data_IF_258519234213
#
_entry.id   IF_258519234213
#
_cell.length_a   1.000
_cell.length_b   1.000
_cell.length_c   1.000
_cell.angle_alpha   90.00
_cell.angle_beta   90.00
_cell.angle_gamma   90.00
#
_symmetry.space_group_name_H-M   'P 1'
#
loop_
_entity.id
_entity.type
_entity.pdbx_description
1 polymer ?
#
# COMPACT_ATOMS: atom_id res chain seq x y z
N UNK A 1 -4.69 -34.95 3.23
CA UNK A 1 -4.38 -34.61 4.28
C UNK A 1 -5.97 -33.64 5.01
N UNK A 2 -6.40 -33.74 6.13
CA UNK A 2 -7.64 -33.12 6.89
C UNK A 2 -7.44 -31.79 6.38
N UNK A 3 -8.31 -30.87 5.56
CA UNK A 3 -8.23 -29.67 5.80
C UNK A 3 -8.50 -28.77 7.42
N UNK A 4 -7.90 -27.57 7.55
CA UNK A 4 -7.79 -26.66 8.94
C UNK A 4 -9.08 -26.78 9.67
N UNK A 5 -9.75 -26.81 10.67
CA UNK A 5 -11.17 -27.09 11.38
C UNK A 5 -12.18 -25.93 10.79
N UNK A 6 -13.32 -26.25 10.31
CA UNK A 6 -14.27 -25.36 9.79
C UNK A 6 -13.96 -24.91 8.61
N UNK A 7 -12.68 -25.95 7.61
CA UNK A 7 -12.64 -25.43 6.17
C UNK A 7 -13.13 -26.57 4.96
N UNK A 8 -14.08 -26.14 4.00
CA UNK A 8 -14.51 -27.02 3.46
C UNK A 8 -13.61 -27.72 2.40
N UNK A 9 -13.11 -26.86 1.51
CA UNK A 9 -12.50 -27.02 0.63
C UNK A 9 -11.44 -25.96 0.08
N UNK A 10 -10.42 -26.32 -0.50
CA UNK A 10 -9.34 -25.27 -1.32
C UNK A 10 -10.07 -24.70 -2.39
N UNK A 11 -9.92 -23.55 -2.30
CA UNK A 11 -10.56 -23.16 -4.15
C UNK A 11 -9.07 -23.09 -5.02
N UNK A 12 -9.72 -24.29 -6.27
CA UNK A 12 -8.77 -24.82 -6.60
C UNK A 12 -8.27 -24.13 -7.93
N UNK A 13 -9.05 -23.10 -8.42
CA UNK A 13 -9.11 -22.30 -9.62
C UNK A 13 -8.54 -20.97 -9.60
N UNK A 14 -7.13 -21.25 -10.67
CA UNK A 14 -6.51 -19.90 -10.60
C UNK A 14 -6.99 -18.73 -11.11
N UNK A 15 -7.08 -17.65 -10.73
CA UNK A 15 -7.03 -16.07 -11.55
C UNK A 15 -6.54 -16.35 -12.58
N UNK A 16 -7.68 -15.54 -13.83
CA UNK A 16 -7.70 -15.24 -14.90
C UNK A 16 -6.60 -13.26 -14.86
N UNK A 17 -5.59 -13.53 -15.66
CA UNK A 17 -4.48 -12.36 -15.46
C UNK A 17 -5.33 -11.55 -16.83
N UNK A 18 -6.19 -11.80 -17.65
CA UNK A 18 -6.79 -11.05 -18.69
C UNK A 18 -7.54 -10.04 -18.16
N UNK A 19 -7.72 -9.79 -16.72
CA UNK A 19 -7.94 -8.40 -16.09
C UNK A 19 -7.06 -8.63 -14.49
N UNK A 20 -6.94 -7.58 -14.29
CA UNK A 20 -5.81 -7.19 -12.49
C UNK A 20 -6.85 -8.26 -11.57
N UNK A 21 -5.84 -8.90 -10.85
CA UNK A 21 -6.64 -9.22 -9.16
C UNK A 21 -6.47 -7.62 -8.38
N UNK A 22 -8.03 -7.63 -7.54
CA UNK A 22 -7.99 -6.63 -7.19
C UNK A 22 -7.69 -6.99 -5.41
N UNK A 23 -6.77 -6.89 -5.07
CA UNK A 23 -6.40 -6.83 -3.35
C UNK A 23 -6.96 -5.22 -2.38
N UNK A 24 -8.05 -5.48 -1.51
CA UNK A 24 -8.26 -4.11 -0.44
C UNK A 24 -7.73 -4.81 1.22
N UNK A 25 -6.89 -3.82 1.71
CA UNK A 25 -6.92 -3.94 3.22
C UNK A 25 -7.40 -2.68 3.82
N UNK A 26 -7.55 -3.31 4.62
CA UNK A 26 -8.87 -2.05 5.24
C UNK A 26 -8.38 -1.97 6.78
N UNK A 27 -8.05 -0.94 7.59
CA UNK A 27 -8.51 -0.89 8.98
C UNK A 27 -9.41 -0.23 9.24
N UNK A 28 -9.52 -0.04 10.36
CA UNK A 28 -10.55 1.20 10.69
C UNK A 28 -10.25 2.09 12.14
N UNK A 29 -10.21 3.38 11.78
CA UNK A 29 -9.50 4.45 12.30
C UNK A 29 -11.22 5.43 13.43
N UNK A 30 -11.00 5.48 14.43
CA UNK A 30 -11.44 6.88 14.62
C UNK A 30 -10.91 8.73 15.03
N UNK A 31 -11.57 8.96 14.01
CA UNK A 31 -10.93 10.46 14.21
C UNK A 31 -11.47 11.76 14.69
N UNK A 32 -11.22 12.00 15.84
CA UNK A 32 -11.52 13.12 16.87
C UNK A 32 -11.19 14.09 16.30
N UNK A 33 -12.14 15.56 16.03
CA UNK A 33 -11.00 16.50 15.14
C UNK A 33 -11.74 17.68 16.81
N UNK A 34 -10.44 18.69 16.96
CA UNK A 34 -10.99 19.93 18.14
C UNK A 34 -10.91 20.98 17.16
N UNK A 35 -11.91 22.06 17.59
CA UNK A 35 -12.40 23.34 16.99
C UNK A 35 -11.01 23.99 16.11
N UNK A 36 -9.73 23.85 16.94
CA UNK A 36 -8.53 24.17 16.50
C UNK A 36 -7.93 23.44 15.25
N UNK A 37 -9.15 22.17 14.77
CA UNK A 37 -7.95 21.70 14.21
C UNK A 37 -7.33 20.42 14.64
N UNK A 38 -6.97 20.39 15.63
CA UNK A 38 -5.98 19.49 15.79
C UNK A 38 -7.11 18.00 15.85
N UNK A 39 -6.18 16.53 15.88
CA UNK A 39 -6.64 15.50 15.39
C UNK A 39 -6.37 14.41 16.47
N UNK A 40 -7.15 13.90 17.36
CA UNK A 40 -7.11 12.60 18.14
C UNK A 40 -7.74 11.43 17.08
N UNK A 41 -6.32 10.35 17.40
CA UNK A 41 -6.40 9.52 15.85
C UNK A 41 -6.55 8.43 16.72
N UNK A 42 -7.17 7.55 16.79
CA UNK A 42 -7.08 6.25 17.38
C UNK A 42 -7.86 4.64 16.21
N UNK A 43 -7.03 4.13 15.92
CA UNK A 43 -6.80 2.62 15.49
C UNK A 43 -8.20 1.61 16.66
N UNK A 44 -8.66 1.29 16.01
CA UNK A 44 -9.89 0.15 16.38
C UNK A 44 -9.49 -1.04 15.77
N UNK A 45 -9.10 -1.54 15.06
CA UNK A 45 -8.43 -2.32 14.42
C UNK A 45 -7.02 -3.03 14.54
N UNK A 46 -6.15 -4.04 15.00
CA UNK A 46 -5.12 -4.43 14.65
C UNK A 46 -4.42 -5.12 13.78
N UNK A 47 -5.34 -5.33 13.09
CA UNK A 47 -5.45 -6.20 11.36
C UNK A 47 -5.95 -5.52 10.71
N UNK A 48 -5.80 -5.59 9.25
CA UNK A 48 -5.89 -4.87 8.68
C UNK A 48 -7.41 -6.05 8.32
N UNK A 49 -8.82 -5.92 7.33
CA UNK A 49 -9.61 -6.71 6.47
C UNK A 49 -9.06 -6.57 5.54
N UNK A 50 -8.73 -8.25 4.55
CA UNK A 50 -8.22 -8.20 3.41
C UNK A 50 -9.47 -8.48 2.69
N UNK A 51 -9.68 -8.07 1.33
CA UNK A 51 -10.94 -8.51 0.33
C UNK A 51 -9.88 -8.82 -0.84
N UNK A 52 -9.63 -10.30 -1.75
CA UNK A 52 -9.60 -10.31 -3.19
C UNK A 52 -10.51 -10.48 -4.12
N UNK A 53 -10.72 -9.82 -4.93
CA UNK A 53 -11.20 -9.78 -6.46
C UNK A 53 -10.73 -10.33 -7.54
N UNK A 54 -10.88 -11.45 -8.14
CA UNK A 54 -10.58 -12.03 -9.55
C UNK A 54 -11.47 -12.19 -10.74
N UNK A 55 -11.23 -13.05 -11.80
CA UNK A 55 -11.69 -13.35 -12.82
C UNK A 55 -11.43 -14.70 -12.71
N UNK A 56 -12.25 -15.77 -12.89
CA UNK A 56 -11.50 -17.18 -13.22
C UNK A 56 -12.32 -17.27 -14.58
N UNK A 57 -11.52 -18.02 -15.41
CA UNK A 57 -11.66 -18.55 -16.89
C UNK A 57 -11.66 -20.00 -16.49
N UNK A 58 -12.73 -20.74 -17.36
CA UNK A 58 -12.95 -22.13 -16.85
C UNK A 58 -13.41 -22.47 -18.33
N UNK A 59 -12.91 -23.50 -18.83
CA UNK A 59 -13.29 -24.98 -19.63
C UNK A 59 -13.50 -26.53 -19.80
N UNK A 60 -14.80 -26.96 -20.45
CA UNK A 60 -15.05 -28.13 -20.14
C UNK A 60 -15.58 -28.63 -19.17
N UNK A 61 -15.30 -29.29 -18.47
CA UNK A 61 -15.60 -29.79 -17.39
C UNK A 61 -15.49 -29.17 -16.04
N UNK A 62 -14.44 -28.17 -16.33
CA UNK A 62 -14.00 -27.46 -14.99
C UNK A 62 -15.03 -26.39 -14.65
N UNK A 63 -15.47 -26.33 -15.80
CA UNK A 63 -17.00 -24.88 -15.91
C UNK A 63 -18.02 -25.69 -15.12
N UNK A 64 -18.10 -26.84 -15.61
CA UNK A 64 -19.35 -27.77 -14.71
C UNK A 64 -19.40 -27.95 -13.28
N UNK A 65 -17.59 -28.41 -13.09
CA UNK A 65 -17.50 -28.63 -11.98
C UNK A 65 -17.22 -27.51 -10.41
N UNK A 66 -16.76 -26.61 -11.26
CA UNK A 66 -17.17 -24.95 -10.80
C UNK A 66 -18.96 -24.75 -10.26
N UNK A 67 -20.01 -25.08 -10.70
CA UNK A 67 -21.08 -24.49 -10.76
C UNK A 67 -21.24 -25.76 -9.50
N UNK A 68 -20.97 -27.13 -9.78
CA UNK A 68 -21.54 -27.89 -8.88
C UNK A 68 -20.74 -27.66 -7.46
N UNK A 69 -19.33 -26.99 -7.01
CA UNK A 69 -18.53 -26.57 -5.77
C UNK A 69 -19.37 -25.24 -5.79
N UNK A 70 -19.40 -24.27 -6.62
CA UNK A 70 -20.48 -23.31 -5.86
C UNK A 70 -21.84 -23.11 -5.52
N UNK A 71 -22.66 -24.15 -5.91
CA UNK A 71 -23.86 -25.06 -5.28
C UNK A 71 -23.68 -25.71 -3.95
N UNK A 72 -22.78 -26.34 -3.75
CA UNK A 72 -22.45 -27.39 -2.63
C UNK A 72 -22.22 -26.95 -1.42
N UNK A 73 -20.45 -26.00 -2.07
CA UNK A 73 -19.72 -25.26 -1.17
C UNK A 73 -19.82 -23.34 -0.76
N UNK A 74 -20.52 -22.99 -1.41
CA UNK A 74 -20.47 -21.95 -1.29
C UNK A 74 -20.73 -20.89 -0.02
N UNK A 75 -21.90 -21.44 1.15
CA UNK A 75 -22.33 -20.84 2.33
C UNK A 75 -20.57 -21.14 3.32
N UNK A 76 -19.61 -22.09 2.63
CA UNK A 76 -18.78 -22.52 3.72
C UNK A 76 -17.75 -22.00 3.82
N UNK A 77 -16.51 -22.01 4.49
CA UNK A 77 -15.66 -21.40 4.15
C UNK A 77 -14.38 -22.14 3.50
N UNK A 78 -13.59 -21.14 2.81
CA UNK A 78 -12.62 -21.96 1.81
C UNK A 78 -11.49 -21.72 2.47
N UNK A 79 -10.23 -22.70 1.75
CA UNK A 79 -8.78 -22.21 1.68
C UNK A 79 -8.82 -21.55 0.24
N UNK A 80 -8.34 -19.82 0.71
CA UNK A 80 -8.09 -19.72 -0.60
C UNK A 80 -6.78 -19.12 -1.17
N UNK A 81 -6.14 -19.99 -1.99
CA UNK A 81 -4.71 -19.66 -2.57
C UNK A 81 -4.52 -18.12 -3.38
N UNK A 82 -3.54 -17.33 -2.23
CA UNK A 82 -3.31 -16.03 -2.60
C UNK A 82 -2.70 -15.92 -4.11
N UNK A 83 -3.40 -16.39 -5.02
CA UNK A 83 -3.50 -16.22 -6.60
C UNK A 83 -2.21 -15.63 -7.17
N UNK A 84 -2.34 -13.83 -6.45
CA UNK A 84 -2.00 -12.76 -7.40
C UNK A 84 -0.34 -12.72 -6.49
N UNK A 85 0.16 -13.84 -5.44
CA UNK A 85 1.29 -13.79 -4.88
C UNK A 85 1.87 -15.39 -5.19
N UNK A 86 2.41 -16.13 -6.20
CA UNK A 86 2.86 -17.05 -6.42
C UNK A 86 4.41 -17.04 -6.13
N UNK A 87 4.71 -18.32 -5.23
CA UNK A 87 6.53 -18.57 -5.29
C UNK A 87 6.84 -19.71 -5.84
N UNK A 88 8.05 -19.79 -6.67
CA UNK A 88 8.65 -20.92 -7.36
C UNK A 88 9.22 -21.99 -6.43
N UNK A 89 8.98 -23.19 -6.16
CA UNK A 89 10.26 -24.15 -5.67
C UNK A 89 11.51 -24.08 -6.22
N UNK A 90 13.14 -23.97 -5.81
CA UNK A 90 14.08 -24.17 -6.80
C UNK A 90 14.01 -25.84 -6.99
N UNK A 91 14.27 -26.25 -6.24
CA UNK A 91 14.04 -27.67 -6.25
C UNK A 91 13.35 -28.80 -5.77
N UNK A 92 13.50 -29.51 -6.74
CA UNK A 92 12.01 -30.53 -6.23
C UNK A 92 12.11 -31.85 -5.37
N UNK A 93 10.65 -31.53 -4.36
CA UNK A 93 10.46 -31.74 -3.38
C UNK A 93 9.42 -33.49 -3.73
N UNK A 94 10.31 -34.42 -3.07
CA UNK A 94 9.25 -35.77 -3.44
C UNK A 94 8.47 -35.99 -2.03
N UNK A 95 7.27 -37.12 -2.00
CA UNK A 95 6.30 -37.38 -0.79
C UNK A 95 7.52 -37.70 -0.30
N UNK A 96 6.64 -37.57 1.06
CA UNK A 96 7.60 -37.47 2.36
C UNK A 96 8.42 -36.49 2.37
N UNK A 97 8.97 -35.50 2.01
CA UNK A 97 9.55 -34.49 1.92
C UNK A 97 8.93 -33.07 3.00
N UNK A 98 9.17 -32.14 3.49
CA UNK A 98 8.73 -31.25 4.37
C UNK A 98 9.34 -29.91 3.90
N UNK A 99 10.41 -29.90 3.53
CA UNK A 99 11.09 -28.58 3.31
C UNK A 99 11.42 -28.32 1.87
N UNK A 100 10.26 -27.07 1.89
CA UNK A 100 9.91 -25.81 0.35
C UNK A 100 11.44 -24.59 0.62
N UNK A 101 12.06 -24.66 -0.65
CA UNK A 101 13.07 -23.59 -1.01
C UNK A 101 12.96 -23.37 -1.97
N UNK A 102 12.43 -21.59 -2.16
CA UNK A 102 12.27 -20.53 -2.63
C UNK A 102 13.43 -19.94 -3.64
N UNK A 103 12.28 -19.61 -4.95
CA UNK A 103 13.34 -18.90 -5.52
C UNK A 103 13.93 -17.26 -5.55
N UNK A 104 12.55 -16.78 -4.55
CA UNK A 104 12.32 -15.52 -4.00
C UNK A 104 11.67 -15.28 -2.77
N UNK A 105 11.81 -14.38 -1.61
CA UNK A 105 11.21 -13.98 -0.14
C UNK A 105 9.69 -14.41 -0.25
N UNK A 106 9.35 -15.45 0.41
CA UNK A 106 7.98 -15.56 0.65
C UNK A 106 7.32 -14.48 1.32
N UNK A 107 5.89 -13.74 1.34
CA UNK A 107 5.25 -12.91 1.84
C UNK A 107 5.89 -12.69 3.49
N UNK A 108 5.68 -11.90 3.83
CA UNK A 108 6.17 -10.78 5.59
C UNK A 108 5.72 -11.48 6.14
N UNK A 109 4.17 -11.63 6.01
CA UNK A 109 2.92 -12.04 6.77
C UNK A 109 2.96 -13.37 7.39
N UNK A 110 3.36 -14.34 6.23
CA UNK A 110 3.42 -16.16 6.77
C UNK A 110 4.51 -16.12 7.53
N UNK A 111 4.15 -17.20 8.80
CA UNK A 111 4.26 -17.15 9.64
C UNK A 111 3.43 -18.98 10.17
N UNK A 112 4.45 -19.39 11.07
CA UNK A 112 4.01 -20.70 11.88
C UNK A 112 2.43 -20.68 12.29
N UNK A 113 1.93 -21.90 12.05
CA UNK A 113 0.61 -22.70 11.57
C UNK A 113 -0.41 -21.50 10.42
N UNK A 114 0.12 -20.92 9.53
CA UNK A 114 -0.18 -20.56 8.09
C UNK A 114 -0.43 -21.49 7.27
N UNK A 115 -1.13 -21.39 6.34
CA UNK A 115 -0.94 -22.17 5.33
C UNK A 115 -0.32 -22.05 3.75
N UNK A 116 -0.01 -22.79 3.37
CA UNK A 116 0.70 -22.94 1.62
C UNK A 116 -0.22 -24.05 0.92
N UNK A 117 -0.54 -23.58 -0.28
CA UNK A 117 -1.01 -24.54 -1.64
C UNK A 117 0.14 -24.75 -2.56
N UNK A 118 0.33 -25.59 -2.49
CA UNK A 118 0.95 -26.38 -3.64
C UNK A 118 0.25 -26.33 -4.86
N UNK A 119 0.38 -25.99 -6.07
CA UNK A 119 -0.42 -26.17 -7.24
C UNK A 119 0.46 -26.19 -8.54
N UNK A 120 0.21 -27.23 -9.65
CA UNK A 120 0.30 -27.48 -10.75
C UNK A 120 -0.54 -27.96 -11.89
N UNK A 121 -0.61 -27.53 -12.98
CA UNK A 121 -1.77 -27.61 -13.78
C UNK A 121 -2.00 -29.35 -13.90
N UNK A 122 -3.16 -29.88 -14.17
CA UNK A 122 -3.28 -31.05 -14.56
C UNK A 122 -3.12 -32.03 -12.65
N UNK A 123 -2.63 -31.47 -11.48
CA UNK A 123 -2.60 -32.33 -10.72
C UNK A 123 -3.71 -31.32 -9.57
N UNK A 124 -4.08 -32.26 -8.57
CA UNK A 124 -4.90 -31.86 -7.29
C UNK A 124 -3.93 -31.04 -6.50
N UNK A 125 -4.82 -29.64 -6.02
CA UNK A 125 -3.83 -28.82 -5.38
C UNK A 125 -3.42 -29.81 -3.97
N UNK A 126 -2.59 -29.62 -3.21
CA UNK A 126 -2.36 -29.92 -2.29
C UNK A 126 -2.08 -28.34 -0.53
N UNK A 127 -2.98 -28.62 0.20
CA UNK A 127 -2.74 -27.56 0.93
C UNK A 127 -1.49 -27.96 2.14
N UNK A 128 -0.92 -27.75 2.91
CA UNK A 128 0.44 -27.83 3.49
C UNK A 128 0.58 -26.68 5.26
N UNK A 129 0.44 -26.88 6.56
CA UNK A 129 0.88 -26.32 7.14
C UNK A 129 2.01 -25.48 7.37
N UNK A 130 2.34 -24.36 7.71
CA UNK A 130 4.12 -23.82 7.77
C UNK A 130 4.13 -23.97 9.16
N UNK A 131 5.30 -25.00 9.49
CA UNK A 131 6.16 -24.69 10.54
C UNK A 131 7.10 -23.81 10.97
N UNK A 132 7.83 -24.22 10.09
CA UNK A 132 8.98 -22.24 10.53
C UNK A 132 9.01 -21.78 9.15
N UNK A 133 9.61 -19.96 9.17
CA UNK A 133 10.11 -19.65 8.60
C UNK A 133 11.13 -19.15 8.28
N UNK A 134 12.09 -19.59 7.46
CA UNK A 134 13.68 -19.41 7.74
C UNK A 134 14.38 -18.48 6.56
N UNK A 135 16.03 -18.28 6.44
CA UNK A 135 16.71 -18.28 5.79
C UNK A 135 16.25 -16.83 4.64
N UNK A 136 15.59 -15.62 5.35
CA UNK A 136 15.50 -14.63 5.29
C UNK A 136 13.94 -14.55 3.99
N UNK A 137 13.36 -15.33 4.27
CA UNK A 137 11.81 -15.73 3.95
C UNK A 137 11.99 -16.92 2.66
N UNK A 138 13.29 -17.42 2.60
CA UNK A 138 13.50 -18.46 1.36
C UNK A 138 13.36 -19.86 1.37
N UNK A 139 13.58 -20.22 2.68
CA UNK A 139 12.98 -21.45 2.94
C UNK A 139 11.97 -21.99 4.63
N UNK A 140 11.08 -23.01 3.53
CA UNK A 140 9.87 -22.88 4.54
C UNK A 140 10.12 -24.29 5.12
N UNK A 141 9.46 -25.30 6.52
CA UNK A 141 9.47 -26.02 6.95
C UNK A 141 8.17 -26.44 6.91
N UNK A 142 7.61 -27.81 6.78
CA UNK A 142 6.22 -27.93 6.78
C UNK A 142 5.86 -28.72 7.98
N UNK A 143 4.62 -28.51 8.71
CA UNK A 143 4.41 -29.29 9.63
C UNK A 143 4.30 -30.71 9.50
N UNK A 144 3.88 -31.32 8.62
CA UNK A 144 3.34 -32.61 7.63
C UNK A 144 4.38 -32.56 7.30
N UNK A 145 4.69 -34.22 5.92
CA UNK A 145 5.22 -34.21 5.18
C UNK A 145 4.21 -34.37 3.65
N UNK A 146 4.91 -33.97 2.80
CA UNK A 146 4.22 -34.16 1.51
C UNK A 146 3.75 -34.88 0.98
N UNK A 147 2.30 -35.20 0.51
CA UNK A 147 1.58 -36.59 -0.06
C UNK A 147 1.87 -36.58 -1.36
N UNK A 148 1.96 -35.85 -2.25
CA UNK A 148 2.40 -35.90 -3.61
C UNK A 148 3.95 -35.08 -3.93
N UNK A 149 4.56 -35.75 -5.25
CA UNK A 149 5.41 -35.48 -5.47
C UNK A 149 5.31 -34.30 -6.45
N UNK A 150 6.38 -32.96 -6.04
CA UNK A 150 6.47 -31.59 -6.34
C UNK A 150 7.79 -31.29 -7.31
N UNK A 151 7.67 -31.21 -8.54
CA UNK A 151 9.01 -30.80 -8.96
C UNK A 151 9.94 -29.55 -8.91
N UNK A 152 10.97 -29.50 -9.03
CA UNK A 152 11.04 -27.57 -9.66
C UNK A 152 9.92 -27.27 -10.44
N UNK A 153 10.29 -25.57 -9.43
CA UNK A 153 9.33 -24.49 -10.27
C UNK A 153 7.92 -25.28 -9.60
N UNK A 154 7.41 -25.59 -9.47
CA UNK A 154 6.22 -25.70 -8.82
C UNK A 154 5.72 -24.68 -8.16
N UNK A 155 4.36 -24.04 -8.11
CA UNK A 155 3.91 -23.32 -7.37
C UNK A 155 3.12 -23.12 -6.04
N UNK A 156 3.74 -22.25 -5.47
CA UNK A 156 3.53 -22.51 -3.86
C UNK A 156 2.61 -21.29 -3.80
N UNK A 157 1.72 -21.07 -3.14
CA UNK A 157 0.65 -19.69 -2.89
C UNK A 157 0.57 -19.64 -1.53
N UNK A 158 0.89 -18.50 -0.69
CA UNK A 158 0.23 -17.80 0.34
C UNK A 158 -1.19 -18.26 0.38
N UNK A 159 -1.87 -18.87 1.64
CA UNK A 159 -2.75 -19.43 1.61
C UNK A 159 -4.02 -18.63 2.81
N UNK A 160 -4.63 -18.30 2.89
CA UNK A 160 -5.79 -17.72 3.52
C UNK A 160 -7.20 -17.77 4.00
N UNK A 161 -7.84 -18.75 4.94
CA UNK A 161 -8.92 -18.95 4.89
C UNK A 161 -9.57 -17.71 4.98
N UNK A 162 -10.91 -18.15 3.83
CA UNK A 162 -11.52 -16.51 3.43
C UNK A 162 -12.95 -17.29 3.38
N UNK A 163 -14.15 -16.68 3.01
CA UNK A 163 -15.71 -17.03 2.69
C UNK A 163 -16.08 -15.89 1.61
N UNK A 164 -16.79 -16.51 0.47
CA UNK A 164 -17.56 -16.32 -0.45
C UNK A 164 -18.31 -14.69 0.25
N UNK A 165 -18.26 -13.61 -0.73
CA UNK A 165 -18.70 -12.04 -0.62
C UNK A 165 -19.67 -12.19 -1.18
N UNK A 166 -20.62 -10.91 -1.20
CA UNK A 166 -21.55 -11.31 -2.28
C UNK A 166 -21.07 -9.95 -3.25
N UNK A 167 -21.65 -10.44 -4.55
CA UNK A 167 -21.37 -10.03 -5.95
C UNK A 167 -20.72 -10.63 -6.64
N UNK A 168 -20.42 -12.52 -6.29
CA UNK A 168 -19.94 -13.06 -7.29
C UNK A 168 -21.10 -13.88 -8.28
N UNK A 169 -20.48 -13.56 -9.59
CA UNK A 169 -21.21 -13.83 -10.78
C UNK A 169 -20.59 -14.67 -11.55
N UNK A 170 -21.32 -15.69 -12.40
CA UNK A 170 -20.89 -16.52 -13.43
C UNK A 170 -21.62 -16.17 -15.07
N UNK A 171 -20.81 -16.10 -15.66
CA UNK A 171 -21.32 -16.14 -17.29
C UNK A 171 -20.71 -16.60 -18.13
N UNK A 172 -21.82 -17.79 -18.55
CA UNK A 172 -21.61 -18.40 -19.79
C UNK A 172 -21.08 -18.13 -21.16
N UNK A 173 -19.51 -18.03 -21.56
CA UNK A 173 -19.70 -17.00 -22.84
C UNK A 173 -20.23 -18.38 -24.20
N UNK A 174 -19.94 -19.74 -23.81
CA UNK A 174 -20.49 -21.04 -24.58
C UNK A 174 -20.83 -21.80 -23.86
N UNK A 175 -21.12 -22.72 -24.28
CA UNK A 175 -21.84 -23.85 -23.27
C UNK A 175 -20.92 -24.94 -22.57
N UNK A 176 -19.86 -24.59 -22.67
CA UNK A 176 -18.30 -25.13 -21.93
C UNK A 176 -17.70 -24.42 -21.76
N UNK A 177 -17.34 -23.19 -21.70
CA UNK A 177 -16.73 -21.91 -21.26
C UNK A 177 -17.27 -20.78 -20.43
N UNK A 178 -16.97 -20.53 -18.95
CA UNK A 178 -17.30 -19.81 -18.01
C UNK A 178 -16.87 -19.18 -17.54
N UNK A 179 -16.63 -17.56 -17.80
CA UNK A 179 -15.91 -16.78 -16.95
C UNK A 179 -16.88 -16.15 -15.50
N UNK A 180 -16.47 -16.39 -14.09
CA UNK A 180 -16.85 -15.70 -13.19
C UNK A 180 -16.02 -15.06 -12.43
N UNK A 181 -16.65 -13.78 -12.11
CA UNK A 181 -16.07 -12.86 -11.31
C UNK A 181 -16.25 -13.75 -9.60
N UNK A 182 -14.97 -13.73 -9.19
CA UNK A 182 -15.30 -14.11 -7.47
C UNK A 182 -14.62 -12.99 -6.57
N UNK A 183 -15.40 -12.59 -5.64
CA UNK A 183 -15.52 -12.13 -4.53
C UNK A 183 -15.00 -12.46 -3.27
N UNK A 184 -13.99 -12.06 -2.55
CA UNK A 184 -13.46 -12.89 -1.38
C UNK A 184 -13.48 -11.95 -0.21
N UNK A 185 -13.41 -12.54 1.19
CA UNK A 185 -13.25 -11.66 2.65
C UNK A 185 -12.14 -12.95 3.54
N UNK A 186 -10.60 -12.00 3.69
CA UNK A 186 -10.43 -13.45 4.33
C UNK A 186 -10.63 -12.92 5.50
N UNK A 187 -10.69 -14.33 6.58
CA UNK A 187 -11.03 -14.40 7.54
C UNK A 187 -9.58 -14.17 8.65
N UNK A 188 -10.19 -12.90 9.18
CA UNK A 188 -8.92 -12.40 10.93
C UNK A 188 -9.59 -13.36 12.16
N UNK A 189 -7.68 -14.48 11.91
CA UNK A 189 -7.59 -15.00 13.47
C UNK A 189 -7.23 -14.22 14.22
N UNK A 190 -7.32 -14.72 15.61
CA UNK A 190 -6.87 -14.15 16.67
C UNK A 190 -5.71 -13.90 17.13
N UNK A 191 -4.61 -14.78 16.62
CA UNK A 191 -3.21 -14.58 16.87
C UNK A 191 -3.05 -12.78 16.74
N UNK A 192 -1.68 -12.78 17.64
CA UNK A 192 -1.23 -11.05 17.08
C UNK A 192 -1.39 -10.55 15.80
N UNK A 193 -1.37 -9.55 15.63
CA UNK A 193 -0.60 -9.18 14.16
C UNK A 193 0.72 -9.34 13.81
N UNK A 194 1.03 -10.24 12.92
CA UNK A 194 2.67 -9.87 11.98
C UNK A 194 3.36 -8.58 12.33
N UNK A 195 4.04 -7.98 13.11
CA UNK A 195 4.72 -6.55 12.64
C UNK A 195 5.51 -6.87 11.36
N UNK A 196 6.18 -6.02 10.69
CA UNK A 196 6.37 -5.93 9.65
C UNK A 196 7.61 -5.81 9.64
N UNK A 197 8.78 -6.61 9.53
CA UNK A 197 10.12 -6.91 9.72
C UNK A 197 10.63 -6.04 8.55
N UNK A 198 9.96 -5.56 7.80
CA UNK A 198 10.68 -4.57 6.52
C UNK A 198 10.87 -2.95 7.30
N UNK A 199 11.77 -2.85 6.94
CA UNK A 199 13.09 -1.32 7.57
C UNK A 199 11.85 -0.08 6.77
N UNK A 200 11.97 0.95 7.53
CA UNK A 200 11.09 1.93 6.28
C UNK A 200 12.69 2.29 6.07
N UNK A 201 12.59 3.41 4.66
CA UNK A 201 13.74 3.81 3.77
C UNK A 201 14.33 4.38 4.91
N UNK A 202 14.11 5.64 5.31
CA UNK A 202 14.07 6.91 6.06
C UNK A 202 13.08 7.37 7.14
N UNK A 203 13.93 8.03 8.19
CA UNK A 203 12.92 8.11 9.37
C UNK A 203 13.85 9.73 9.39
N UNK A 204 12.70 10.95 10.42
CA UNK A 204 13.37 12.17 10.62
C UNK A 204 12.19 12.24 11.58
N UNK A 205 13.26 12.56 12.60
CA UNK A 205 12.73 12.68 13.83
C UNK A 205 11.80 11.48 14.52
N UNK A 206 10.38 11.72 14.72
CA UNK A 206 9.41 10.44 14.94
C UNK A 206 9.08 9.78 13.52
N UNK A 207 9.00 11.00 12.63
CA UNK A 207 8.27 10.38 11.30
C UNK A 207 8.74 9.98 10.72
N UNK A 208 8.13 7.96 10.23
CA UNK A 208 8.49 7.70 8.70
C UNK A 208 8.40 9.07 7.32
N UNK A 209 9.17 8.59 6.51
CA UNK A 209 9.47 9.26 5.24
C UNK A 209 8.86 8.74 4.07
N UNK A 210 8.01 8.64 3.57
CA UNK A 210 7.44 8.38 2.09
C UNK A 210 8.34 8.82 1.13
N UNK A 211 9.43 8.23 0.75
CA UNK A 211 10.21 7.90 -0.24
C UNK A 211 10.25 7.58 -1.13
N UNK A 212 9.00 6.92 -2.18
CA UNK A 212 8.93 6.43 -3.11
C UNK A 212 8.33 6.76 -4.07
N UNK A 213 8.24 7.94 -4.97
CA UNK A 213 8.14 8.81 -5.99
C UNK A 213 6.72 7.99 -6.72
N UNK A 214 5.70 9.39 -6.70
CA UNK A 214 4.15 9.14 -7.14
C UNK A 214 4.20 8.54 -8.71
N UNK A 215 3.32 8.24 -9.08
CA UNK A 215 3.45 7.87 -10.65
C UNK A 215 2.51 9.23 -11.29
N UNK A 216 3.17 9.71 -12.55
CA UNK A 216 2.03 10.82 -12.90
C UNK A 216 2.06 10.62 -14.59
N UNK A 217 1.71 9.63 -14.73
CA UNK A 217 1.35 8.80 -16.06
C UNK A 217 -0.61 9.42 -15.77
N UNK A 218 -0.87 9.76 -14.54
CA UNK A 218 -2.54 10.04 -14.46
C UNK A 218 -1.75 11.33 -13.65
N UNK A 219 -3.03 12.22 -13.46
CA UNK A 219 -3.43 13.67 -13.10
C UNK A 219 -3.12 13.45 -11.69
N UNK A 220 -2.45 14.26 -10.93
CA UNK A 220 -2.25 14.40 -9.35
C UNK A 220 -3.60 15.17 -8.97
N UNK A 221 -4.81 14.49 -8.38
CA UNK A 221 -5.83 15.13 -7.96
C UNK A 221 -5.63 15.94 -6.72
N UNK A 222 -5.85 17.27 -6.61
CA UNK A 222 -5.40 18.19 -5.49
C UNK A 222 -6.95 18.52 -4.94
N UNK A 223 -7.44 18.01 -3.47
CA UNK A 223 -8.57 18.62 -3.12
C UNK A 223 -8.04 19.39 -2.10
N UNK A 224 -8.79 20.77 -2.10
CA UNK A 224 -8.26 22.14 -0.76
C UNK A 224 -9.50 22.10 -0.69
N UNK A 225 -9.44 21.09 1.13
CA UNK A 225 -10.75 20.69 2.05
C UNK A 225 -10.62 22.45 3.32
N UNK A 226 -11.59 23.12 2.57
CA UNK A 226 -12.00 24.09 3.75
C UNK A 226 -13.11 23.98 4.39
N UNK A 227 -14.08 23.56 5.64
CA UNK A 227 -15.34 23.88 5.65
C UNK A 227 -15.87 24.72 6.42
N UNK A 228 -15.87 25.81 6.39
CA UNK A 228 -16.76 26.92 7.28
C UNK A 228 -18.10 26.63 6.94
N UNK A 229 -18.52 27.29 8.23
CA UNK A 229 -19.91 26.45 8.55
C UNK A 229 -20.51 28.13 8.51
N UNK A 230 -21.47 27.96 7.37
CA UNK A 230 -22.41 29.38 6.84
C UNK A 230 -23.53 29.51 8.34
N UNK A 231 -23.24 30.68 9.01
CA UNK A 231 -24.42 31.27 9.53
C UNK A 231 -25.19 32.30 8.71
N UNK A 232 -26.40 31.51 8.21
CA UNK A 232 -27.30 32.10 7.69
C UNK A 232 -28.48 31.83 8.36
N UNK A 233 -29.51 33.32 8.15
CA UNK A 233 -31.04 32.84 9.02
C UNK A 233 -31.96 33.52 7.72
N UNK A 234 -31.41 33.35 7.08
CA UNK A 234 -32.39 33.80 5.19
C UNK A 234 -32.89 35.04 5.30
N UNK A 235 -32.55 36.09 5.99
CA UNK A 235 -33.01 37.01 6.52
C UNK A 235 -31.78 38.22 7.11
N UNK A 236 -31.57 39.01 6.08
CA UNK A 236 -29.95 40.01 6.41
C UNK A 236 -28.50 39.17 5.67
N UNK A 237 -27.64 39.59 6.85
CA UNK A 237 -26.58 39.50 6.79
C UNK A 237 -26.04 38.23 7.01
N UNK A 238 -25.16 37.37 6.19
CA UNK A 238 -24.57 36.20 5.97
C UNK A 238 -23.46 36.44 7.15
N UNK A 239 -22.89 35.30 7.80
CA UNK A 239 -21.78 34.89 7.82
C UNK A 239 -21.07 33.63 8.15
N UNK A 240 -19.35 33.50 8.07
CA UNK A 240 -18.92 32.33 7.93
C UNK A 240 -18.15 32.01 9.49
N UNK A 241 -18.62 31.01 9.73
CA UNK A 241 -18.15 29.95 11.21
C UNK A 241 -16.75 29.59 10.90
N UNK A 242 -15.41 29.43 11.14
CA UNK A 242 -14.44 28.71 10.71
C UNK A 242 -13.62 28.45 11.74
N UNK A 243 -13.60 26.64 11.76
CA UNK A 243 -13.17 25.47 12.65
C UNK A 243 -11.61 25.47 12.26
N UNK A 244 -10.87 26.19 13.18
CA UNK A 244 -9.07 26.55 12.95
C UNK A 244 -9.02 27.60 11.67
N UNK A 245 -7.53 27.32 11.41
CA UNK A 245 -7.15 28.14 10.22
C UNK A 245 -6.27 27.02 9.87
N UNK A 246 -5.94 25.95 9.66
CA UNK A 246 -5.13 24.93 8.37
C UNK A 246 -6.24 24.76 7.67
N UNK A 247 -5.90 25.42 6.42
CA UNK A 247 -6.53 24.35 5.23
C UNK A 247 -5.59 23.38 4.90
N UNK A 248 -6.19 21.86 5.01
CA UNK A 248 -6.55 21.01 4.81
C UNK A 248 -6.07 20.19 3.21
N UNK A 249 -5.01 19.94 2.75
CA UNK A 249 -4.91 19.26 1.26
C UNK A 249 -5.26 18.03 0.99
N UNK A 250 -5.81 17.38 0.56
CA UNK A 250 -5.94 16.30 0.30
C UNK A 250 -5.19 15.86 -1.35
N UNK A 251 -4.59 14.98 -1.42
CA UNK A 251 -3.79 14.18 -2.86
C UNK A 251 -4.12 12.98 -2.82
N UNK A 252 -4.84 12.39 -4.06
CA UNK A 252 -4.79 11.52 -4.56
C UNK A 252 -3.82 10.70 -5.58
N UNK A 253 -2.82 9.36 -4.57
CA UNK A 253 -1.64 9.63 -5.91
C UNK A 253 -1.54 8.07 -6.02
N UNK A 254 -0.95 7.91 -7.16
CA UNK A 254 -0.89 6.27 -7.60
C UNK A 254 0.22 5.78 -7.84
N UNK A 255 0.77 4.88 -7.41
CA UNK A 255 2.19 4.03 -7.52
C UNK A 255 1.85 3.02 -8.49
N UNK A 256 3.03 2.64 -9.54
CA UNK A 256 3.19 1.33 -9.95
C UNK A 256 4.56 0.62 -9.59
N UNK A 257 4.64 -0.50 -9.16
CA UNK A 257 5.92 -1.45 -8.79
C UNK A 257 5.49 -2.12 -9.75
N UNK A 258 7.54 -2.04 -9.55
CA UNK A 258 7.80 -3.28 -10.54
C UNK A 258 8.14 -4.85 -9.92
N UNK A 259 8.27 -4.76 -8.82
CA UNK A 259 8.60 -6.40 -7.92
C UNK A 259 7.44 -6.48 -7.04
N UNK A 260 7.57 -7.64 -6.99
CA UNK A 260 6.87 -7.91 -5.68
C UNK A 260 7.22 -7.72 -4.29
N UNK A 261 8.74 -7.42 -4.23
CA UNK A 261 9.09 -6.93 -2.97
C UNK A 261 9.11 -5.54 -2.32
N UNK A 262 8.89 -4.78 -3.57
CA UNK A 262 8.40 -3.61 -3.68
C UNK A 262 6.79 -3.39 -3.21
N UNK A 263 6.16 -4.16 -3.78
CA UNK A 263 4.69 -4.61 -3.14
C UNK A 263 4.83 -4.51 -1.47
N UNK A 264 5.13 -5.42 -1.02
CA UNK A 264 5.69 -5.69 0.21
C UNK A 264 6.02 -5.08 1.22
N UNK A 265 6.75 -4.01 0.68
CA UNK A 265 6.96 -2.51 0.72
C UNK A 265 5.69 -1.82 1.59
N UNK A 266 5.12 -1.62 0.58
CA UNK A 266 3.77 -0.68 0.34
C UNK A 266 3.12 -1.03 1.27
N UNK A 267 2.82 -2.82 1.48
CA UNK A 267 1.88 -3.60 2.57
C UNK A 267 2.20 -3.53 4.16
N UNK A 268 3.86 -3.43 4.37
CA UNK A 268 4.27 -3.12 5.61
C UNK A 268 4.19 -1.40 5.69
N UNK A 269 4.21 -0.62 5.05
CA UNK A 269 4.27 0.95 5.00
C UNK A 269 2.38 1.52 5.67
N UNK A 270 1.65 0.29 5.09
CA UNK A 270 0.08 0.56 5.20
C UNK A 270 -0.31 0.16 6.81
N UNK A 271 0.82 -1.10 6.97
CA UNK A 271 0.45 -1.93 8.21
C UNK A 271 1.07 -0.89 9.46
N UNK A 272 2.04 -0.07 9.52
CA UNK A 272 2.56 0.64 10.24
C UNK A 272 2.03 2.06 10.38
N UNK A 273 1.33 2.45 9.25
CA UNK A 273 0.29 3.09 9.03
C UNK A 273 -1.30 3.16 9.76
N UNK A 274 -1.46 1.84 9.95
CA UNK A 274 -2.46 1.38 11.07
C UNK A 274 -4.15 2.21 10.05
N UNK A 275 -3.92 2.24 8.70
CA UNK A 275 -4.85 3.69 8.12
C UNK A 275 -4.34 4.59 8.29
N UNK A 276 -5.90 5.61 8.82
CA UNK A 276 -5.41 6.83 9.21
C UNK A 276 -4.76 7.28 10.48
N UNK A 277 -4.25 6.23 11.15
CA UNK A 277 -3.77 6.69 12.70
C UNK A 277 -2.18 7.61 12.46
N UNK A 278 -1.49 6.71 12.12
CA UNK A 278 0.45 7.26 12.21
C UNK A 278 0.09 8.06 11.22
N UNK A 279 0.88 9.75 10.98
CA UNK A 279 0.89 10.67 10.51
C UNK A 279 2.62 10.20 9.74
N UNK A 280 2.88 10.40 8.76
CA UNK A 280 4.17 10.18 8.29
C UNK A 280 4.66 11.25 7.05
N UNK A 281 6.03 11.61 7.16
CA UNK A 281 6.32 12.90 5.92
C UNK A 281 6.23 12.38 4.79
N UNK A 282 5.39 13.33 3.68
CA UNK A 282 5.73 13.12 2.22
C UNK A 282 6.12 14.40 1.47
N UNK A 283 7.41 14.35 0.28
CA UNK A 283 7.27 15.20 -0.41
C UNK A 283 6.07 15.44 -1.61
N UNK A 284 5.97 16.69 -1.64
CA UNK A 284 4.34 16.83 -2.09
C UNK A 284 4.65 16.71 -3.88
N UNK A 285 5.88 16.17 -4.32
CA UNK A 285 6.26 16.14 -5.46
C UNK A 285 6.11 16.64 -6.52
N UNK A 286 5.31 18.03 -6.48
CA UNK A 286 5.16 19.00 -7.26
C UNK A 286 6.73 19.86 -7.22
N UNK A 287 7.00 20.01 -8.39
CA UNK A 287 8.66 20.60 -8.46
C UNK A 287 8.51 22.03 -8.32
N UNK A 288 9.62 22.81 -7.81
CA UNK A 288 9.47 24.22 -7.10
C UNK A 288 10.24 24.63 -8.23
N UNK A 289 11.25 24.05 -8.56
CA UNK A 289 12.02 24.85 -9.81
C UNK A 289 13.10 25.45 -9.49
N UNK A 290 14.24 25.21 -8.64
CA UNK A 290 15.40 25.42 -8.04
C UNK A 290 15.95 26.42 -9.15
N UNK A 291 15.96 27.85 -8.66
CA UNK A 291 17.56 28.69 -8.95
C UNK A 291 19.03 28.51 -9.21
N UNK A 292 19.88 29.07 -9.44
CA UNK A 292 21.50 28.64 -9.46
C UNK A 292 21.68 29.46 -8.29
N UNK A 293 22.32 28.86 -7.21
CA UNK A 293 22.51 29.33 -6.52
C UNK A 293 24.04 30.81 -6.34
N UNK A 294 23.65 31.97 -5.72
CA UNK A 294 24.75 32.83 -5.62
C UNK A 294 25.88 32.41 -5.01
N UNK A 295 25.99 31.72 -4.33
CA UNK A 295 26.98 30.98 -3.35
C UNK A 295 26.27 30.03 -2.88
N UNK A 296 27.61 28.84 -1.92
CA UNK A 296 27.07 27.49 -1.48
C UNK A 296 27.18 28.26 0.30
N UNK A 297 26.09 27.50 0.50
CA UNK A 297 25.17 27.57 2.09
C UNK A 297 23.73 27.37 2.47
N UNK A 298 23.56 27.62 3.77
CA UNK A 298 22.04 27.13 3.76
C UNK A 298 21.01 27.94 3.11
N UNK A 299 21.11 28.10 2.00
CA UNK A 299 19.77 29.33 1.45
C UNK A 299 19.45 28.63 0.05
N UNK A 300 18.21 28.33 -0.50
CA UNK A 300 17.76 28.00 -1.72
C UNK A 300 16.78 29.06 -2.21
N UNK A 301 17.11 29.33 -3.72
CA UNK A 301 16.02 30.11 -4.69
C UNK A 301 15.05 29.34 -5.35
N UNK A 302 14.27 30.02 -5.09
CA UNK A 302 12.69 29.53 -5.91
C UNK A 302 12.58 30.78 -6.55
N UNK A 303 11.63 30.75 -8.43
CA UNK A 303 11.90 31.97 -8.86
C UNK A 303 9.91 32.42 -8.25
N UNK A 304 9.92 33.21 -8.23
CA UNK A 304 8.57 34.26 -7.91
C UNK A 304 8.29 34.11 -6.59
N UNK A 305 7.47 35.20 -5.84
CA UNK A 305 7.60 35.95 -4.45
C UNK A 305 6.44 35.02 -3.88
N UNK A 306 5.55 34.32 -4.83
CA UNK A 306 3.60 34.08 -4.35
C UNK A 306 3.93 32.99 -2.60
N UNK A 307 5.46 31.87 -2.51
CA UNK A 307 5.66 31.05 -2.39
C UNK A 307 6.36 31.45 -0.69
N UNK A 308 7.21 32.45 -0.99
CA UNK A 308 7.09 33.61 0.17
C UNK A 308 6.10 34.39 0.80
N UNK A 309 5.56 34.42 0.04
CA UNK A 309 3.96 35.38 0.55
C UNK A 309 3.09 35.12 0.65
N UNK A 310 3.07 33.46 0.47
CA UNK A 310 1.23 32.88 0.87
C UNK A 310 1.47 31.62 2.21
N UNK A 311 3.05 31.12 1.73
CA UNK A 311 3.26 29.86 2.84
C UNK A 311 3.73 30.81 4.34
N UNK A 312 4.14 31.63 4.57
CA UNK A 312 4.48 32.37 5.81
C UNK A 312 4.06 31.81 7.23
N UNK A 313 4.77 31.54 7.88
CA UNK A 313 4.20 30.54 9.38
C UNK A 313 3.34 29.03 9.00
N UNK A 314 3.10 28.69 8.23
CA UNK A 314 2.77 27.45 8.12
C UNK A 314 3.02 26.17 8.46
N UNK A 315 2.86 25.48 9.64
CA UNK A 315 3.32 24.45 10.27
C UNK A 315 3.30 23.26 9.49
N UNK A 316 2.73 23.45 8.56
CA UNK A 316 2.56 21.95 7.38
C UNK A 316 3.73 21.71 6.93
N UNK A 317 4.37 22.57 6.46
CA UNK A 317 5.55 22.32 5.48
C UNK A 317 7.14 22.17 6.45
N UNK A 318 7.40 21.21 6.91
CA UNK A 318 8.46 21.02 7.55
C UNK A 318 9.82 20.99 6.91
N UNK A 319 10.09 19.99 6.02
CA UNK A 319 11.44 20.03 5.17
C UNK A 319 11.66 20.45 3.79
N UNK A 320 12.53 20.48 3.07
CA UNK A 320 12.72 20.62 1.78
C UNK A 320 13.40 19.73 1.00
N UNK A 321 12.95 18.74 0.27
CA UNK A 321 13.51 17.53 -0.32
C UNK A 321 14.19 17.87 -1.78
N UNK A 322 15.20 17.11 -1.84
CA UNK A 322 16.01 17.39 -3.23
C UNK A 322 16.52 16.09 -3.62
N UNK A 323 16.00 16.04 -4.88
CA UNK A 323 16.15 14.69 -5.59
C UNK A 323 17.43 15.02 -6.91
N UNK A 324 18.36 14.24 -6.74
CA UNK A 324 19.60 14.53 -7.59
C UNK A 324 19.54 13.18 -8.71
N UNK A 325 19.69 13.67 -10.02
CA UNK A 325 20.54 12.93 -11.40
C UNK A 325 20.69 11.12 -10.74
N UNK A 326 21.15 11.10 -9.91
CA UNK A 326 22.05 9.66 -9.18
C UNK A 326 20.31 8.92 -8.55
N UNK A 327 19.18 9.34 -8.23
CA UNK A 327 18.31 9.34 -8.07
C UNK A 327 18.07 8.66 -6.26
N UNK A 328 19.30 9.74 -5.77
CA UNK A 328 19.70 10.41 -4.43
C UNK A 328 18.87 11.03 -3.53
N UNK A 329 17.64 10.88 -2.66
CA UNK A 329 17.33 11.67 -2.06
C UNK A 329 18.00 12.67 -0.75
N UNK A 330 17.58 13.92 -0.86
CA UNK A 330 17.98 14.31 0.58
C UNK A 330 17.38 15.53 0.98
N UNK A 331 17.34 15.51 2.33
CA UNK A 331 15.67 16.37 2.98
C UNK A 331 16.89 17.50 4.26
N UNK A 332 16.53 18.57 4.10
CA UNK A 332 16.94 19.83 4.43
C UNK A 332 15.77 20.22 5.32
N UNK A 333 15.73 20.48 6.62
CA UNK A 333 15.24 21.17 8.18
C UNK A 333 14.63 23.01 7.23
N UNK A 334 13.51 23.31 7.26
CA UNK A 334 13.08 24.70 7.01
C UNK A 334 12.98 25.65 7.87
N UNK A 335 14.04 26.23 8.29
CA UNK A 335 13.98 27.48 9.22
C UNK A 335 13.08 28.35 8.94
N UNK A 336 13.02 29.38 7.60
CA UNK A 336 12.65 30.24 6.94
C UNK A 336 11.72 30.24 5.45
N UNK A 337 11.19 31.16 5.08
CA UNK A 337 10.83 31.35 3.95
C UNK A 337 10.29 32.18 3.48
N UNK A 338 11.18 33.64 3.12
CA UNK A 338 10.62 35.05 2.63
C UNK A 338 10.88 34.94 1.43
N UNK A 339 9.87 36.08 0.94
CA UNK A 339 9.67 36.87 -0.46
C UNK A 339 11.14 37.71 -0.69
N UNK A 340 11.86 38.02 -1.55
CA UNK A 340 12.48 38.66 -2.36
C UNK A 340 12.06 39.55 -3.31
N UNK A 341 12.10 40.71 -3.17
CA UNK A 341 11.29 41.12 -4.33
C UNK A 341 11.55 42.25 -5.00
N UNK A 342 13.30 42.13 -4.73
CA UNK A 342 13.92 43.29 -5.98
C UNK A 342 14.64 42.22 -6.69
N UNK A 343 15.10 41.01 -6.30
CA UNK A 343 16.08 39.88 -7.04
C UNK A 343 14.06 38.51 -7.89
N UNK A 344 12.59 39.01 -7.01
CA UNK A 344 11.98 38.52 -7.66
C UNK A 344 11.20 36.83 -7.53
N UNK A 345 12.25 36.46 -6.27
CA UNK A 345 12.53 35.07 -6.08
C UNK A 345 11.94 34.77 -4.85
N UNK A 346 11.90 33.53 -4.49
CA UNK A 346 11.57 32.90 -2.68
C UNK A 346 12.75 32.58 -2.51
N UNK A 347 13.31 32.81 -0.72
CA UNK A 347 14.30 32.35 -0.45
C UNK A 347 14.00 32.05 0.56
N UNK A 348 14.33 30.67 0.68
CA UNK A 348 14.06 29.47 1.86
C UNK A 348 15.70 29.10 2.11
N UNK A 349 15.54 29.18 3.74
CA UNK A 349 16.44 29.13 4.20
C UNK A 349 16.44 27.71 5.34
N UNK A 350 17.19 26.99 5.48
CA UNK A 350 17.58 25.80 5.84
C UNK A 350 18.36 24.78 7.23
N UNK A 351 18.20 24.58 8.08
CA UNK A 351 18.53 24.52 9.19
C UNK A 351 20.26 24.10 8.66
N UNK A 352 20.54 22.85 7.81
CA UNK A 352 21.77 22.64 7.12
C UNK A 352 21.72 23.31 6.11
N UNK A 353 23.43 23.12 5.78
CA UNK A 353 24.15 23.67 4.44
C UNK A 353 24.21 22.93 3.40
N UNK A 354 23.96 23.24 1.85
CA UNK A 354 24.15 21.98 1.01
C UNK A 354 25.78 21.83 0.83
N UNK A 355 26.16 20.53 0.20
CA UNK A 355 27.50 20.04 0.02
C UNK A 355 27.64 20.36 -1.33
N UNK A 356 28.97 20.36 -1.82
CA UNK A 356 29.07 19.87 -3.16
C UNK A 356 28.23 18.23 -4.00
N UNK A 357 27.78 17.44 -3.24
CA UNK A 357 27.45 16.41 -3.33
C UNK A 357 25.82 16.79 -3.82
N UNK A 358 24.99 18.00 -3.31
CA UNK A 358 23.74 18.27 -3.17
C UNK A 358 23.48 19.44 -3.76
N UNK A 359 23.98 19.67 -4.74
CA UNK A 359 23.96 21.31 -5.36
C UNK A 359 22.73 21.53 -6.25
N UNK A 360 22.17 22.63 -6.23
CA UNK A 360 20.69 23.00 -6.25
C UNK A 360 20.35 22.22 -8.43
N UNK A 361 21.37 23.02 -8.80
CA UNK A 361 22.18 22.31 -10.52
C UNK A 361 22.12 20.66 -10.89
N UNK A 362 22.11 20.47 -9.68
CA UNK A 362 22.56 18.81 -10.10
C UNK A 362 21.14 18.07 -9.60
N UNK A 363 20.02 18.78 -8.57
CA UNK A 363 19.14 18.34 -9.01
C UNK A 363 17.80 18.26 -10.12
N UNK A 364 17.28 16.82 -9.92
CA UNK A 364 16.34 16.73 -10.96
C UNK A 364 14.50 17.56 -10.41
N UNK A 365 14.95 17.53 -9.17
CA UNK A 365 13.52 17.99 -8.77
C UNK A 365 13.60 18.34 -7.27
N UNK A 366 13.44 19.42 -6.94
CA UNK A 366 12.89 19.82 -5.40
C UNK A 366 11.04 20.37 -5.19
N UNK A 367 10.91 19.51 -3.91
CA UNK A 367 9.69 19.98 -3.02
C UNK A 367 9.77 20.16 -1.90
N UNK A 368 8.71 20.42 -1.61
CA UNK A 368 8.11 20.42 -0.13
C UNK A 368 8.14 19.23 0.40
N UNK A 369 8.03 19.33 2.02
CA UNK A 369 8.17 18.09 2.85
C UNK A 369 6.85 18.66 3.50
N UNK A 370 5.43 18.00 3.65
CA UNK A 370 4.58 17.90 4.59
C UNK A 370 3.99 16.57 5.03
N UNK A 371 4.19 17.52 6.16
CA UNK A 371 3.33 16.12 7.43
C UNK A 371 2.08 16.12 6.87
N UNK A 372 1.63 14.40 7.00
CA UNK A 372 0.40 14.18 6.34
C UNK A 372 0.08 12.84 6.71
N UNK A 373 -1.04 11.85 6.68
CA UNK A 373 -1.65 10.46 7.26
C UNK A 373 -2.28 10.50 6.09
N UNK A 374 -2.76 9.04 6.07
CA UNK A 374 -3.86 8.58 5.17
C UNK A 374 -5.16 9.20 5.28
N UNK A 375 -5.59 9.43 4.05
CA UNK A 375 -6.88 10.31 4.00
C UNK A 375 -8.02 9.03 4.08
N UNK A 376 -7.81 7.91 3.88
CA UNK A 376 -8.80 6.21 3.85
C UNK A 376 -7.80 5.40 5.12
N UNK A 377 -9.05 4.74 5.51
CA UNK A 377 -8.71 3.33 6.28
C UNK A 377 -8.87 2.32 5.36
N UNK A 378 -8.57 2.40 3.46
CA UNK A 378 -8.46 1.47 2.86
C UNK A 378 -8.03 1.82 1.99
N UNK A 379 -7.11 0.93 1.52
CA UNK A 379 -5.78 0.63 0.45
C UNK A 379 -6.07 0.20 -0.51
N UNK A 380 -6.54 0.44 -2.27
CA UNK A 380 -6.50 -0.84 -2.88
C UNK A 380 -5.36 -0.62 -3.86
N UNK A 381 -5.28 -2.40 -4.08
CA UNK A 381 -4.04 -2.69 -5.22
C UNK A 381 -4.38 -3.23 -6.27
N UNK A 382 -4.19 -3.26 -7.24
CA UNK A 382 -4.45 -3.69 -8.55
C UNK A 382 -3.37 -4.41 -9.16
N UNK A 383 -3.48 -5.65 -9.23
CA UNK A 383 -2.31 -6.09 -9.67
C UNK A 383 -2.01 -6.75 -11.10
N UNK A 384 -1.53 -6.07 -11.58
CA UNK A 384 -1.25 -6.26 -13.55
C UNK A 384 -0.73 -7.77 -13.40
N UNK A 385 0.15 -8.00 -12.89
CA UNK A 385 1.10 -9.35 -12.38
C UNK A 385 1.00 -9.57 -11.87
N UNK A 386 1.34 -10.87 -11.46
CA UNK A 386 1.97 -11.08 -10.03
C UNK A 386 3.89 -10.76 -9.77
N UNK A 387 4.00 -10.14 -10.17
CA UNK A 387 5.03 -8.79 -9.71
C UNK A 387 4.60 -7.50 -9.88
N UNK A 388 3.65 -7.04 -10.93
CA UNK A 388 3.77 -5.59 -11.06
C UNK A 388 2.09 -5.51 -10.42
N UNK A 389 2.33 -4.26 -9.59
CA UNK A 389 0.66 -3.93 -8.98
C UNK A 389 0.40 -2.36 -9.11
N UNK A 390 -0.62 -1.73 -9.40
CA UNK A 390 -1.03 -0.19 -9.37
C UNK A 390 -1.62 0.02 -7.68
N UNK A 391 -1.43 1.03 -7.00
CA UNK A 391 -1.56 1.16 -5.51
C UNK A 391 -2.12 2.51 -5.77
N UNK A 392 -2.94 2.57 -5.13
CA UNK A 392 -4.11 3.59 -5.20
C UNK A 392 -4.04 3.67 -3.52
N UNK A 393 -3.81 5.42 -3.26
CA UNK A 393 -4.17 5.79 -1.78
C UNK A 393 -4.14 7.30 -2.32
N UNK A 394 -4.81 8.25 -1.02
CA UNK A 394 -4.76 8.90 -0.97
C UNK A 394 -4.42 9.88 0.22
N UNK A 395 -3.46 10.99 0.67
CA UNK A 395 -3.10 11.31 1.56
C UNK A 395 -3.88 12.60 1.81
N UNK A 396 -3.76 12.73 2.84
CA UNK A 396 -4.69 13.74 3.71
C UNK A 396 -3.51 14.92 4.58
N UNK A 397 -3.36 16.02 4.43
CA UNK A 397 -2.17 17.06 5.55
C UNK A 397 -2.82 17.46 6.58
N UNK A 398 -1.89 17.30 7.58
CA UNK A 398 -2.12 17.45 8.72
C UNK A 398 -1.28 18.42 9.62
N UNK A 399 -1.58 18.99 10.44
CA UNK A 399 -0.62 19.77 11.68
C UNK A 399 0.50 18.43 12.68
N UNK A 400 1.53 18.64 12.53
CA UNK A 400 2.16 18.25 13.71
C UNK A 400 1.69 17.75 15.03
N UNK A 401 0.94 16.86 14.90
CA UNK A 401 0.88 16.43 16.37
C UNK A 401 1.74 15.53 17.58
N UNK A 402 2.40 16.00 18.17
CA UNK A 402 2.93 15.07 19.10
C UNK A 402 2.82 13.86 19.72
#
# INVERSE_FOLDING_TARGET
MPLPENIAAIFPYPASWTDSITEGREYKTDIMRSRDGKEQRRALRSKPRKSLSFDVLLEGTEASNFDYLMTGLQPHRWLLPMWQRPRRLTTAVSAGGNTLQFAAPVSYELRSGDYLVLHREGAEPEAQQVDTVSGDRLSVTLTDVLEADWPAHSHVYPTEAAQLHKGNSGRYITSGVLRANMNFNCLVDARAPVEPELTFDLMIGALEVLTHPINWVNSLDVGYDWEPVLIDADIGPTAYETDGDLASQTRKCEVLTETSDEVDWWFAFFDRCRGRQVPFLMPTWVDLGLEAPASPGATFEVPGTALGLYLLDNPTYTHLMLRLHSGNQAYYEIQAVAPDFELGVTVITTAESWGEAYNPWECVQACLVNTCRLASDRMEISWVTDEVAKITFAVKTVEDVV
#
